data_IF_359032450587
#
_entry.id   IF_359032450587
#
_cell.length_a   1.000
_cell.length_b   1.000
_cell.length_c   1.000
_cell.angle_alpha   90.00
_cell.angle_beta   90.00
_cell.angle_gamma   90.00
#
_symmetry.space_group_name_H-M   'P 1'
#
loop_
_entity.id
_entity.type
_entity.pdbx_description
1 polymer ?
#
# COMPACT_ATOMS: atom_id res chain seq x y z
N UNK A 1 -12.14 17.23 -10.53
CA UNK A 1 -11.10 17.36 -9.77
C UNK A 1 -10.37 15.73 -9.22
N UNK A 2 -8.90 15.90 -9.63
CA UNK A 2 -8.39 14.73 -9.36
C UNK A 2 -8.20 14.41 -7.66
N UNK A 3 -8.33 12.76 -7.05
CA UNK A 3 -8.11 12.72 -5.86
C UNK A 3 -6.78 13.20 -5.51
N UNK A 4 -7.18 13.66 -4.30
CA UNK A 4 -6.04 14.21 -2.95
C UNK A 4 -5.34 13.34 -2.42
N UNK A 5 -3.67 13.34 -2.92
CA UNK A 5 -2.55 12.33 -2.05
C UNK A 5 -2.86 12.41 -0.59
N UNK A 6 -3.76 11.78 0.25
CA UNK A 6 -4.03 12.15 1.50
C UNK A 6 -4.19 10.85 2.14
N UNK A 7 -3.80 9.84 1.57
CA UNK A 7 -3.29 7.91 2.49
C UNK A 7 -1.50 8.17 2.28
N UNK A 8 -0.73 8.33 3.39
CA UNK A 8 0.30 8.16 4.19
C UNK A 8 0.63 6.43 4.18
N UNK A 9 1.39 6.10 2.61
CA UNK A 9 1.72 4.87 2.41
C UNK A 9 3.33 4.52 2.99
N UNK A 10 3.71 3.85 3.78
CA UNK A 10 5.19 3.76 3.95
C UNK A 10 5.25 2.24 3.42
N UNK A 11 6.41 1.57 2.86
CA UNK A 11 6.38 0.54 2.35
C UNK A 11 8.20 -0.14 2.89
N UNK A 12 8.31 -0.79 4.05
CA UNK A 12 9.52 -1.44 4.05
C UNK A 12 9.69 -2.84 4.04
N UNK A 13 11.36 -2.85 4.26
CA UNK A 13 11.43 -4.40 4.55
C UNK A 13 12.26 -4.66 5.58
N UNK A 14 12.81 -5.23 6.07
CA UNK A 14 13.34 -5.96 7.70
C UNK A 14 14.37 -5.02 7.95
N UNK A 15 15.18 -4.82 6.68
CA UNK A 15 16.40 -4.37 7.00
C UNK A 15 16.14 -2.76 6.20
N UNK A 16 15.20 -1.84 5.37
CA UNK A 16 15.35 -0.62 5.30
C UNK A 16 13.81 -0.04 4.74
N UNK A 17 13.42 1.47 5.69
CA UNK A 17 11.84 1.86 4.34
C UNK A 17 12.53 1.82 3.06
N UNK A 18 11.89 1.06 2.31
CA UNK A 18 11.56 1.42 0.75
C UNK A 18 11.02 2.36 0.04
N UNK A 19 9.73 2.57 0.78
CA UNK A 19 9.31 4.02 0.17
C UNK A 19 8.52 4.29 1.02
N UNK A 20 8.31 5.79 1.35
CA UNK A 20 7.14 6.69 1.99
C UNK A 20 6.45 7.45 0.63
N UNK A 21 5.44 8.02 1.22
CA UNK A 21 4.68 8.73 -0.02
C UNK A 21 3.77 9.03 0.53
N UNK A 22 3.08 9.96 -0.02
CA UNK A 22 1.52 10.58 -0.02
C UNK A 22 0.75 9.83 -1.13
N UNK A 23 -0.03 9.35 -1.13
CA UNK A 23 -0.70 8.46 -2.52
C UNK A 23 -2.46 8.77 -2.17
N UNK A 24 -3.05 8.92 -3.34
CA UNK A 24 -4.61 8.65 -3.50
C UNK A 24 -5.15 7.52 -3.21
N UNK A 25 -4.48 6.72 -3.64
CA UNK A 25 -4.91 5.19 -3.67
C UNK A 25 -3.73 3.88 -3.76
N UNK A 26 -4.20 2.72 -3.39
CA UNK A 26 -3.10 1.98 -3.20
C UNK A 26 -3.99 0.44 -3.05
N UNK A 27 -3.62 -0.61 -4.03
CA UNK A 27 -3.72 -1.78 -4.25
C UNK A 27 -2.68 -2.74 -3.96
N UNK A 28 -3.14 -3.95 -3.48
CA UNK A 28 -2.26 -4.99 -2.51
C UNK A 28 -2.84 -6.39 -3.02
N UNK A 29 -1.89 -7.45 -3.46
CA UNK A 29 -2.18 -8.67 -3.63
C UNK A 29 -2.44 -9.39 -2.30
N UNK A 30 -3.40 -8.77 -1.93
CA UNK A 30 -4.04 -9.89 -0.35
C UNK A 30 -4.28 -11.62 -0.54
N UNK A 31 -4.19 -11.94 0.12
CA UNK A 31 -4.51 -13.20 0.61
C UNK A 31 -5.65 -13.77 0.25
N UNK A 32 -6.50 -13.26 0.50
CA UNK A 32 -7.74 -13.45 0.17
C UNK A 32 -8.45 -13.10 -1.56
N UNK A 33 -7.70 -12.52 -1.80
CA UNK A 33 -7.67 -11.62 -3.54
C UNK A 33 -7.22 -10.28 -3.29
N UNK A 34 -7.17 -9.51 -4.41
CA UNK A 34 -6.67 -8.22 -4.89
C UNK A 34 -7.93 -6.97 -3.96
N UNK A 35 -7.18 -6.36 -2.95
CA UNK A 35 -8.32 -5.20 -2.31
C UNK A 35 -7.48 -3.76 -2.60
N UNK A 36 -8.77 -2.60 -2.78
CA UNK A 36 -7.75 -1.20 -2.85
C UNK A 36 -8.01 -0.66 -1.65
N UNK A 37 -7.50 0.65 -1.25
CA UNK A 37 -7.28 1.14 -0.23
C UNK A 37 -7.66 2.57 -0.67
N UNK A 38 -8.70 3.08 -0.40
CA UNK A 38 -9.12 4.31 -0.78
C UNK A 38 -8.81 5.47 0.19
N UNK A 39 -8.86 6.84 0.50
CA UNK A 39 -9.37 7.53 1.45
C UNK A 39 -10.34 7.15 2.70
N UNK A 40 -9.82 7.20 3.58
CA UNK A 40 -10.91 6.77 5.18
C UNK A 40 -11.61 5.59 4.70
N UNK A 41 -10.56 4.59 4.36
CA UNK A 41 -10.81 3.27 4.40
C UNK A 41 -11.10 2.82 5.95
N UNK A 42 -12.03 1.44 6.10
CA UNK A 42 -11.64 1.22 7.49
C UNK A 42 -10.77 1.18 8.21
N UNK A 43 -10.37 0.60 9.46
CA UNK A 43 -9.10 -0.14 9.76
C UNK A 43 -8.91 -1.47 9.55
N UNK A 44 -7.73 -2.52 8.71
CA UNK A 44 -7.46 -3.53 8.21
C UNK A 44 -6.22 -3.76 8.81
N UNK A 45 -6.16 -4.89 8.77
CA UNK A 45 -4.21 -5.77 8.85
C UNK A 45 -5.06 -7.04 8.10
N UNK A 46 -4.20 -7.58 6.92
CA UNK A 46 -4.36 -8.65 6.17
C UNK A 46 -2.79 -8.66 5.55
N UNK A 47 -2.46 -10.45 5.86
CA UNK A 47 -1.32 -10.24 4.92
C UNK A 47 -1.14 -10.68 3.21
N UNK A 48 -0.14 -10.24 2.61
CA UNK A 48 0.00 -10.08 1.34
C UNK A 48 0.43 -11.69 0.61
N UNK A 49 -0.17 -11.84 -0.49
CA UNK A 49 0.86 -12.68 -1.52
C UNK A 49 2.04 -12.33 -2.47
N UNK A 50 2.17 -13.35 -3.06
CA UNK A 50 3.21 -12.65 -4.34
C UNK A 50 2.84 -11.61 -5.09
N UNK A 51 3.11 -10.84 -5.51
CA UNK A 51 2.18 -10.12 -6.49
C UNK A 51 3.20 -8.45 -6.70
N UNK A 52 1.82 -7.61 -7.03
CA UNK A 52 2.24 -6.35 -7.49
C UNK A 52 1.56 -5.31 -6.44
N UNK A 53 2.35 -4.19 -5.54
CA UNK A 53 1.80 -3.63 -5.02
C UNK A 53 1.39 -1.92 -5.79
N UNK A 54 0.90 -1.38 -6.36
CA UNK A 54 0.36 -0.69 -7.10
C UNK A 54 -0.65 0.46 -6.10
N UNK A 55 0.52 2.31 -6.82
CA UNK A 55 -0.32 3.42 -6.02
C UNK A 55 -0.08 4.44 -7.21
N UNK A 56 -1.13 5.28 -6.52
CA UNK A 56 -1.18 6.42 -7.32
C UNK A 56 -0.66 7.67 -6.43
N UNK A 57 0.28 8.45 -6.97
CA UNK A 57 0.91 9.18 -6.07
C UNK A 57 1.21 10.76 -7.51
N UNK A 58 0.43 11.91 -7.07
CA UNK A 58 0.90 13.17 -8.22
C UNK A 58 -0.01 12.55 -9.26
N UNK A 59 -0.96 12.06 -9.88
CA UNK A 59 -1.35 11.21 -10.95
C UNK A 59 -0.57 10.68 -11.80
N UNK A 60 0.31 10.28 -11.06
CA UNK A 60 1.44 9.30 -11.61
C UNK A 60 1.31 7.75 -10.86
N UNK A 61 0.75 6.56 -11.74
CA UNK A 61 0.89 5.22 -10.99
C UNK A 61 2.04 4.82 -11.14
N UNK A 62 2.26 3.96 -9.98
CA UNK A 62 3.77 3.08 -10.01
C UNK A 62 3.74 2.05 -9.04
N UNK A 63 4.22 1.28 -9.03
CA UNK A 63 4.24 -0.28 -8.92
C UNK A 63 5.81 -0.45 -7.87
N UNK A 64 5.46 -1.64 -7.18
CA UNK A 64 6.55 -2.64 -6.85
C UNK A 64 6.37 -3.58 -6.62
N UNK A 65 7.10 -5.06 -7.14
CA UNK A 65 7.09 -6.23 -6.94
C UNK A 65 7.41 -6.74 -5.31
N UNK A 66 6.90 -7.92 -5.21
CA UNK A 66 7.03 -8.35 -3.43
C UNK A 66 6.66 -10.17 -3.63
N UNK A 67 7.30 -10.40 -3.11
CA UNK A 67 6.90 -11.76 -2.51
C UNK A 67 6.34 -12.06 -1.32
N UNK A 68 6.22 -11.56 -0.64
CA UNK A 68 5.31 -11.73 0.61
C UNK A 68 5.60 -10.63 1.19
N UNK A 69 4.04 -10.65 2.67
CA UNK A 69 4.18 -9.14 3.33
C UNK A 69 2.91 -9.24 4.18
N UNK A 70 3.05 -8.49 4.71
CA UNK A 70 1.63 -8.31 5.41
C UNK A 70 1.55 -5.85 5.59
N UNK A 71 0.16 -5.83 5.30
CA UNK A 71 -0.49 -4.70 5.52
C UNK A 71 -1.32 -4.04 7.08
N UNK A 72 -0.87 -3.27 7.58
CA UNK A 72 -1.74 -2.17 8.61
C UNK A 72 -2.28 -0.94 7.90
N UNK A 73 -3.39 -0.97 8.05
CA UNK A 73 -4.44 0.51 7.53
C UNK A 73 -5.10 0.62 9.09
N UNK A 74 -5.04 1.87 9.44
CA UNK A 74 -5.31 3.15 10.23
C UNK A 74 -5.67 4.39 9.81
N UNK A 75 -6.36 5.00 10.11
CA UNK A 75 -6.57 6.24 9.90
C UNK A 75 -5.90 6.91 9.23
N UNK A 76 -5.96 6.64 7.76
CA UNK A 76 -5.69 7.14 6.15
C UNK A 76 -4.07 6.90 6.61
N UNK A 77 -3.03 5.76 7.03
CA UNK A 77 -2.06 5.72 7.15
C UNK A 77 -1.96 4.04 6.75
N UNK A 78 -0.80 3.92 5.91
CA UNK A 78 -0.89 2.20 5.34
C UNK A 78 0.93 1.84 5.70
N UNK A 79 0.70 1.06 6.61
CA UNK A 79 2.01 0.57 7.21
C UNK A 79 2.10 -0.70 6.41
N UNK A 80 3.38 -1.04 5.24
CA UNK A 80 3.20 -2.42 4.96
C UNK A 80 5.03 -2.64 4.96
N UNK A 81 5.04 -4.14 5.69
CA UNK A 81 5.79 -4.79 5.63
C UNK A 81 6.17 -5.75 4.33
N UNK A 82 6.88 -5.93 3.88
CA UNK A 82 7.03 -6.83 2.74
C UNK A 82 8.81 -7.66 3.06
N UNK A 83 8.44 -8.58 1.88
CA UNK A 83 9.94 -9.40 1.07
C UNK A 83 10.00 -9.03 -0.11
N UNK A 84 10.90 -8.76 -0.76
CA UNK A 84 11.24 -8.38 -2.08
C UNK A 84 11.77 -9.72 -2.96
#
# INVERSE_FOLDING_TARGET
MPPTDSIHLIIHSPERTILEKMVCKVSFPGTKGRFMVLKDHAPLISSLEEGRIVFVSGGVEENIDIKTGFVEIAYNKVTVCVEL
#
